data_IF_585720371168
#
_entry.id   IF_585720371168
#
_cell.length_a   1.000
_cell.length_b   1.000
_cell.length_c   1.000
_cell.angle_alpha   90.00
_cell.angle_beta   90.00
_cell.angle_gamma   90.00
#
_symmetry.space_group_name_H-M   'P 1'
#
loop_
_entity.id
_entity.type
_entity.pdbx_description
1 polymer ?
#
# COMPACT_ATOMS: atom_id res chain seq x y z
N UNK A 1 -37.30 -6.55 12.35
CA UNK A 1 -36.93 -5.94 13.21
C UNK A 1 -35.73 -5.74 13.71
N UNK A 2 -34.46 -6.28 13.28
CA UNK A 2 -32.95 -6.57 13.72
C UNK A 2 -32.16 -5.68 13.16
N UNK A 3 -31.89 -4.68 14.05
CA UNK A 3 -30.60 -3.36 13.50
C UNK A 3 -29.29 -3.72 14.20
N UNK A 4 -28.56 -5.02 13.08
CA UNK A 4 -27.20 -5.20 13.19
C UNK A 4 -26.26 -4.25 13.21
N UNK A 5 -25.76 -3.50 13.93
CA UNK A 5 -24.54 -2.71 13.81
C UNK A 5 -23.16 -3.75 13.67
N UNK A 6 -22.63 -3.15 12.70
CA UNK A 6 -21.51 -3.17 12.45
C UNK A 6 -20.30 -2.37 13.13
N UNK A 7 -19.77 -2.59 14.10
CA UNK A 7 -18.96 -2.34 15.19
C UNK A 7 -18.63 -3.36 16.08
N UNK A 8 -17.41 -3.81 15.43
CA UNK A 8 -16.00 -4.58 16.44
C UNK A 8 -15.09 -5.13 15.32
N UNK A 9 -13.71 -4.22 14.82
CA UNK A 9 -12.46 -4.77 14.36
C UNK A 9 -11.85 -4.31 15.24
N UNK A 10 -11.59 -4.97 16.43
CA UNK A 10 -10.72 -4.77 17.46
C UNK A 10 -9.15 -5.53 16.87
N UNK A 11 -8.26 -4.29 17.01
CA UNK A 11 -6.85 -4.92 16.49
C UNK A 11 -6.73 -5.54 17.60
N UNK A 12 -5.99 -6.79 18.09
CA UNK A 12 -5.37 -7.40 19.10
C UNK A 12 -3.97 -6.86 18.86
N UNK A 13 -3.21 -6.13 19.76
CA UNK A 13 -1.94 -5.84 20.02
C UNK A 13 -1.40 -6.43 21.00
N UNK A 14 -0.27 -7.42 20.92
CA UNK A 14 0.47 -8.06 21.76
C UNK A 14 1.27 -6.92 22.19
N UNK A 15 1.26 -6.27 23.62
CA UNK A 15 2.20 -5.83 24.77
C UNK A 15 3.69 -6.65 24.86
N UNK A 16 4.65 -6.74 24.24
CA UNK A 16 5.59 -7.24 24.79
C UNK A 16 6.76 -6.07 25.58
N UNK A 17 6.50 -6.00 27.10
CA UNK A 17 7.43 -5.09 27.82
C UNK A 17 9.05 -5.59 27.94
N UNK A 18 9.81 -4.80 27.03
CA UNK A 18 10.96 -4.94 27.36
C UNK A 18 11.49 -3.10 27.97
N UNK A 19 11.90 -3.38 29.33
CA UNK A 19 12.73 -2.09 29.92
C UNK A 19 13.88 -2.00 29.37
N UNK A 20 14.42 -0.55 28.82
CA UNK A 20 15.19 -0.54 28.05
C UNK A 20 15.79 1.24 28.70
N UNK A 21 17.14 1.33 29.66
CA UNK A 21 17.49 2.36 29.90
C UNK A 21 17.46 3.71 29.17
N UNK A 22 17.17 4.71 29.51
CA UNK A 22 17.62 6.21 29.32
C UNK A 22 18.51 6.99 29.13
N UNK A 23 19.54 6.90 27.76
CA UNK A 23 20.66 7.33 27.54
C UNK A 23 20.11 8.83 27.15
N UNK A 24 20.38 9.84 27.21
CA UNK A 24 20.33 11.15 26.92
C UNK A 24 21.33 11.42 26.14
N UNK A 25 21.04 11.87 24.46
CA UNK A 25 22.48 12.40 23.66
C UNK A 25 21.38 14.11 23.35
N UNK A 26 21.95 14.68 24.14
CA UNK A 26 21.54 16.38 23.48
C UNK A 26 21.90 16.18 21.99
N UNK A 27 20.57 16.66 21.35
CA UNK A 27 20.28 16.79 19.94
C UNK A 27 20.70 18.16 19.04
N UNK A 28 21.67 18.40 18.41
CA UNK A 28 22.00 19.80 18.01
C UNK A 28 20.90 20.26 17.16
N UNK A 29 20.58 21.27 16.90
CA UNK A 29 19.93 22.19 16.64
C UNK A 29 19.86 22.22 14.80
N UNK A 30 19.16 21.42 14.47
CA UNK A 30 19.38 21.60 12.89
C UNK A 30 18.66 23.00 12.44
N UNK A 31 19.16 23.80 11.65
CA UNK A 31 18.19 24.42 10.96
C UNK A 31 17.39 23.97 9.56
N UNK A 32 15.77 24.60 9.52
CA UNK A 32 15.17 24.00 8.35
C UNK A 32 15.69 23.79 7.39
N UNK A 33 16.20 23.22 6.83
CA UNK A 33 16.44 22.45 5.23
C UNK A 33 15.46 23.05 4.31
N UNK A 34 15.18 24.10 3.44
CA UNK A 34 14.06 24.22 2.51
C UNK A 34 14.80 23.11 1.59
N UNK A 35 13.46 22.04 1.63
CA UNK A 35 13.46 20.82 0.27
C UNK A 35 12.82 21.91 -1.25
N UNK A 36 13.96 22.69 -1.67
CA UNK A 36 13.65 22.68 -2.99
C UNK A 36 13.60 21.70 -3.90
N UNK A 37 12.89 21.18 -4.80
CA UNK A 37 12.95 20.29 -5.74
C UNK A 37 14.57 19.49 -6.35
N UNK A 38 14.81 18.77 -5.36
CA UNK A 38 15.78 17.74 -6.09
C UNK A 38 15.44 16.65 -6.91
N UNK A 39 15.67 16.93 -8.32
CA UNK A 39 15.36 15.66 -8.96
C UNK A 39 16.55 16.13 -9.86
N UNK A 40 17.69 15.19 -9.90
CA UNK A 40 19.03 15.02 -10.18
C UNK A 40 18.45 14.22 -11.73
N UNK A 41 18.60 15.18 -12.89
CA UNK A 41 18.45 14.89 -14.45
C UNK A 41 18.84 13.48 -14.89
N UNK A 42 18.42 12.15 -15.09
CA UNK A 42 18.58 11.32 -15.72
C UNK A 42 17.33 10.61 -16.35
N UNK A 43 17.74 10.29 -17.88
CA UNK A 43 16.84 10.29 -18.96
C UNK A 43 15.13 9.73 -18.77
N UNK A 44 15.41 8.88 -17.50
CA UNK A 44 13.90 7.91 -17.42
C UNK A 44 12.91 8.94 -16.54
N UNK A 45 13.70 9.37 -14.95
CA UNK A 45 13.13 9.98 -14.16
C UNK A 45 12.46 11.37 -14.40
N UNK A 46 13.08 12.11 -15.87
CA UNK A 46 13.32 13.78 -15.89
C UNK A 46 11.81 13.55 -16.60
N UNK A 47 11.14 12.52 -17.03
CA UNK A 47 9.60 12.35 -17.94
C UNK A 47 8.91 12.20 -17.15
N UNK A 48 8.94 12.32 -15.71
CA UNK A 48 7.53 12.07 -14.61
C UNK A 48 7.72 13.11 -13.66
N UNK A 49 6.33 13.68 -13.60
CA UNK A 49 6.41 14.66 -12.73
C UNK A 49 5.91 14.09 -11.18
N UNK A 50 6.75 13.35 -10.73
CA UNK A 50 6.78 12.77 -9.37
C UNK A 50 6.91 13.85 -7.80
N UNK A 51 6.40 14.49 -7.06
CA UNK A 51 6.69 15.10 -6.60
C UNK A 51 6.60 14.30 -4.93
N UNK A 52 7.50 14.56 -3.86
CA UNK A 52 7.81 14.05 -2.64
C UNK A 52 7.45 15.14 -1.63
N UNK A 53 6.51 15.06 -0.59
CA UNK A 53 6.14 15.85 0.42
C UNK A 53 5.98 15.22 1.64
N UNK A 54 6.81 15.92 2.39
CA UNK A 54 6.74 15.44 3.88
C UNK A 54 6.60 16.86 4.99
N UNK A 55 5.94 17.60 4.14
CA UNK A 55 5.12 18.39 5.24
C UNK A 55 4.31 18.37 6.21
N UNK A 56 3.50 17.75 5.77
CA UNK A 56 2.30 17.14 7.16
C UNK A 56 3.25 16.14 8.04
N UNK A 57 4.15 15.17 7.87
CA UNK A 57 4.88 14.88 8.78
C UNK A 57 5.79 15.26 9.67
N UNK A 58 6.42 16.37 8.95
CA UNK A 58 6.88 17.63 9.68
C UNK A 58 6.39 18.19 10.69
N UNK A 59 4.97 19.26 10.47
CA UNK A 59 4.30 19.94 10.92
C UNK A 59 3.95 18.92 12.25
N UNK A 60 3.13 17.73 12.07
CA UNK A 60 2.69 16.52 13.32
C UNK A 60 3.65 16.82 14.33
N UNK A 61 4.63 16.33 13.70
CA UNK A 61 5.69 16.24 14.74
C UNK A 61 5.87 17.49 15.40
N UNK A 62 6.48 18.61 15.10
CA UNK A 62 6.14 20.31 15.48
C UNK A 62 5.14 20.47 16.45
N UNK A 63 3.71 20.34 15.61
CA UNK A 63 2.38 20.23 16.90
C UNK A 63 3.03 19.37 18.02
N UNK A 64 2.97 18.15 17.83
CA UNK A 64 3.36 17.67 18.83
C UNK A 64 4.02 17.75 20.24
N UNK A 65 4.94 19.07 19.67
CA UNK A 65 6.02 19.55 20.55
C UNK A 65 5.49 20.58 20.96
N UNK A 66 4.85 21.73 20.08
CA UNK A 66 4.80 22.53 20.82
C UNK A 66 3.06 23.35 20.72
N UNK A 67 2.19 22.32 20.61
CA UNK A 67 0.90 22.65 20.25
C UNK A 67 0.63 24.00 19.98
N UNK A 68 0.74 24.32 18.69
CA UNK A 68 0.72 25.16 18.28
C UNK A 68 -0.54 25.37 17.05
N UNK A 69 -1.73 25.83 17.13
CA UNK A 69 -2.78 25.49 16.81
C UNK A 69 -2.80 25.78 15.13
N UNK A 70 -2.33 26.65 14.63
CA UNK A 70 -1.98 27.00 13.06
C UNK A 70 -1.68 26.02 12.64
N UNK A 71 -0.72 24.93 13.29
CA UNK A 71 0.29 23.93 12.59
C UNK A 71 -1.13 23.03 12.06
N UNK A 72 -1.86 22.62 13.31
CA UNK A 72 -3.10 22.31 13.28
C UNK A 72 -4.25 22.25 12.30
N UNK A 73 -4.18 23.68 11.64
CA UNK A 73 -4.90 24.13 10.63
C UNK A 73 -4.23 23.70 9.21
N UNK A 74 -2.65 23.99 9.43
CA UNK A 74 -2.16 23.66 7.95
C UNK A 74 -2.28 22.46 8.27
N UNK A 75 -2.03 21.14 8.61
CA UNK A 75 -2.37 20.16 8.56
C UNK A 75 -3.87 19.54 7.82
N UNK A 76 -4.67 20.48 8.49
CA UNK A 76 -6.38 20.09 8.29
C UNK A 76 -6.46 20.40 6.43
N UNK A 77 -5.81 21.81 5.96
CA UNK A 77 -5.61 22.07 4.58
C UNK A 77 -4.59 21.38 4.15
N UNK A 78 -3.90 20.59 4.52
CA UNK A 78 -3.13 20.20 3.64
C UNK A 78 -3.75 18.91 2.38
N UNK A 79 -2.78 18.75 1.02
CA UNK A 79 -2.87 17.94 0.06
C UNK A 79 -2.62 16.42 0.51
N UNK A 80 -2.37 16.36 1.22
CA UNK A 80 -1.83 14.83 2.33
C UNK A 80 -3.40 14.84 3.19
N UNK A 81 -3.85 15.32 3.86
CA UNK A 81 -5.42 14.99 4.31
C UNK A 81 -6.53 14.84 2.91
N UNK A 82 -6.35 16.09 2.12
CA UNK A 82 -7.12 15.60 0.92
C UNK A 82 -7.03 14.27 0.13
N UNK A 83 -6.07 13.84 0.31
CA UNK A 83 -5.78 12.20 -0.13
C UNK A 83 -5.96 11.33 0.22
N UNK A 84 -5.75 11.25 1.55
CA UNK A 84 -6.24 9.90 2.72
C UNK A 84 -7.98 10.42 2.88
N UNK A 85 -8.40 11.56 2.88
CA UNK A 85 -10.50 11.57 2.72
C UNK A 85 -10.70 10.95 1.34
N UNK A 86 -9.96 11.36 0.40
CA UNK A 86 -10.28 10.58 -1.26
C UNK A 86 -10.34 9.05 -0.98
N UNK A 87 -8.99 8.39 -0.68
CA UNK A 87 -8.96 6.93 -0.34
C UNK A 87 -9.73 6.60 0.84
N UNK A 88 -9.97 7.03 2.14
CA UNK A 88 -11.13 6.68 2.96
C UNK A 88 -12.39 6.99 2.48
N UNK A 89 -12.84 7.38 1.61
CA UNK A 89 -14.00 7.41 1.08
C UNK A 89 -14.53 6.54 0.15
N UNK A 90 -13.40 6.16 -0.72
CA UNK A 90 -13.17 5.13 -1.88
C UNK A 90 -13.70 3.59 -1.81
N UNK A 91 -12.83 4.04 -0.41
CA UNK A 91 -12.20 2.26 0.17
C UNK A 91 -13.66 1.78 1.69
N UNK A 92 -13.91 3.18 1.86
CA UNK A 92 -14.59 3.18 3.32
C UNK A 92 -13.84 2.71 4.24
N UNK A 93 -13.09 3.79 4.61
CA UNK A 93 -11.80 3.39 5.82
C UNK A 93 -12.78 3.88 6.86
N UNK A 94 -12.43 3.66 8.43
CA UNK A 94 -13.41 3.83 9.41
C UNK A 94 -12.58 4.95 10.01
N UNK A 95 -12.31 6.38 9.48
CA UNK A 95 -12.18 7.52 10.10
C UNK A 95 -12.96 8.82 9.54
N UNK A 96 -12.84 10.07 10.72
CA UNK A 96 -13.56 11.03 10.57
C UNK A 96 -14.04 11.40 9.24
N UNK A 97 -14.59 11.46 8.35
CA UNK A 97 -14.91 11.74 7.07
C UNK A 97 -15.17 12.97 6.86
N UNK A 98 -16.14 13.54 7.84
CA UNK A 98 -16.71 14.93 7.76
C UNK A 98 -16.23 16.49 8.15
N UNK A 99 -15.18 15.73 8.97
CA UNK A 99 -14.14 17.15 9.57
C UNK A 99 -13.06 16.85 9.18
N UNK A 100 -12.11 17.28 8.69
CA UNK A 100 -10.33 17.48 8.56
C UNK A 100 -9.92 17.55 9.74
N UNK A 101 -10.24 18.39 10.61
CA UNK A 101 -9.50 18.53 11.97
C UNK A 101 -9.39 17.08 12.50
N UNK A 102 -10.84 16.74 12.86
CA UNK A 102 -11.33 15.18 13.21
C UNK A 102 -10.31 14.40 12.54
N UNK A 103 -9.96 14.15 11.63
CA UNK A 103 -9.36 13.52 10.66
C UNK A 103 -7.98 13.86 11.78
N UNK A 104 -7.31 14.61 11.02
CA UNK A 104 -5.90 15.25 11.79
C UNK A 104 -5.87 14.50 13.05
N UNK A 105 -6.85 15.08 13.87
CA UNK A 105 -6.52 14.10 15.35
C UNK A 105 -6.55 12.70 15.35
N UNK A 106 -7.42 12.23 14.39
CA UNK A 106 -7.56 10.66 14.51
C UNK A 106 -5.98 10.33 14.20
N UNK A 107 -5.40 10.71 13.22
CA UNK A 107 -4.26 10.34 12.68
C UNK A 107 -2.86 10.53 13.64
N UNK A 108 -3.27 11.70 14.49
CA UNK A 108 -2.22 11.99 15.83
C UNK A 108 -2.21 10.79 16.83
N UNK A 109 -2.98 10.15 16.78
CA UNK A 109 -3.48 9.17 17.91
C UNK A 109 -3.12 10.06 19.60
N UNK A 110 -3.40 8.82 20.00
CA UNK A 110 -3.43 9.21 21.77
C UNK A 110 -2.05 9.77 22.35
N UNK A 111 -2.40 10.57 23.17
CA UNK A 111 -1.27 11.47 24.23
C UNK A 111 -0.44 10.12 24.42
N UNK A 112 -1.00 9.36 24.66
CA UNK A 112 0.03 8.30 25.53
C UNK A 112 1.05 7.88 24.39
N UNK A 113 0.61 7.54 22.91
CA UNK A 113 1.69 6.91 21.74
C UNK A 113 2.43 8.29 20.74
N UNK A 114 1.77 9.30 21.13
CA UNK A 114 2.71 10.23 20.86
C UNK A 114 3.98 10.44 20.37
N UNK A 115 4.65 10.48 21.54
CA UNK A 115 5.95 10.67 21.72
C UNK A 115 6.87 9.71 21.19
N UNK A 116 6.41 8.15 21.29
CA UNK A 116 7.13 6.63 20.69
C UNK A 116 6.68 6.83 18.87
N UNK A 117 5.74 7.58 18.10
CA UNK A 117 5.29 7.89 16.99
C UNK A 117 5.99 8.84 16.40
N UNK A 118 6.11 9.84 17.01
CA UNK A 118 7.15 11.57 16.68
C UNK A 118 8.15 10.75 16.84
N UNK A 119 9.17 9.85 17.46
CA UNK A 119 10.48 8.78 17.03
C UNK A 119 10.56 8.16 16.37
N UNK A 120 9.65 7.73 15.64
CA UNK A 120 9.68 6.57 14.69
C UNK A 120 9.56 7.33 13.25
N UNK A 121 8.65 8.35 13.49
CA UNK A 121 8.20 9.38 12.25
C UNK A 121 10.11 10.45 12.04
N UNK A 122 10.53 10.67 12.77
CA UNK A 122 11.48 11.65 12.51
C UNK A 122 12.39 10.88 11.87
N UNK A 123 13.00 9.49 12.23
CA UNK A 123 14.03 8.77 11.57
C UNK A 123 13.18 8.27 10.28
N UNK A 124 12.40 8.14 10.49
CA UNK A 124 11.67 7.72 8.95
C UNK A 124 12.06 8.46 8.02
N UNK A 125 11.44 10.01 7.94
CA UNK A 125 11.86 11.44 7.53
C UNK A 125 13.44 11.75 7.24
N UNK A 126 14.51 11.47 8.38
CA UNK A 126 15.77 11.66 8.18
C UNK A 126 16.46 10.27 6.95
N UNK A 127 15.67 8.92 6.77
CA UNK A 127 16.17 8.17 6.26
C UNK A 127 15.36 8.58 4.92
N UNK A 128 14.25 8.94 4.47
CA UNK A 128 13.63 9.70 3.46
C UNK A 128 14.41 10.32 2.78
N UNK A 129 14.64 11.00 3.54
CA UNK A 129 16.04 12.28 3.14
C UNK A 129 16.81 11.89 2.05
N UNK A 130 17.80 11.14 3.24
CA UNK A 130 19.13 10.96 3.26
C UNK A 130 18.93 9.80 1.94
N UNK A 131 18.27 8.73 2.27
CA UNK A 131 18.55 7.57 1.53
C UNK A 131 17.68 7.34 0.13
N UNK A 132 16.64 8.03 0.32
CA UNK A 132 15.10 7.97 -1.15
C UNK A 132 15.78 8.97 -2.03
N UNK A 133 15.67 10.15 -1.64
CA UNK A 133 15.40 11.54 -2.12
C UNK A 133 16.96 11.70 -2.46
N UNK A 134 18.19 11.50 -2.22
CA UNK A 134 19.21 11.64 -2.74
C UNK A 134 19.98 10.78 -4.18
N UNK A 135 19.11 9.65 -4.26
CA UNK A 135 19.17 8.49 -5.20
C UNK A 135 17.72 8.09 -5.60
N UNK A 136 16.94 8.90 -6.77
CA UNK A 136 15.43 8.47 -6.30
C UNK A 136 15.33 7.36 -7.92
N UNK A 137 16.28 7.04 -7.69
CA UNK A 137 16.00 5.75 -9.29
C UNK A 137 15.61 4.44 -8.93
N UNK A 138 15.09 4.26 -7.34
CA UNK A 138 14.59 3.12 -6.76
C UNK A 138 12.63 3.58 -7.44
N UNK A 139 12.73 4.23 -7.87
CA UNK A 139 11.36 4.91 -8.47
C UNK A 139 11.60 3.73 -9.98
N UNK A 140 12.23 3.58 -10.68
CA UNK A 140 12.37 2.47 -11.80
C UNK A 140 11.69 1.07 -11.43
N UNK A 141 11.99 0.95 -9.90
CA UNK A 141 11.55 -0.80 -9.81
C UNK A 141 10.03 -0.70 -9.77
N UNK A 142 9.56 -0.15 -9.51
CA UNK A 142 7.93 0.22 -9.63
C UNK A 142 7.40 0.38 -11.43
N UNK A 143 8.34 1.22 -11.75
CA UNK A 143 7.95 1.68 -13.64
C UNK A 143 8.23 0.08 -14.01
N UNK A 144 9.23 -0.43 -14.08
CA UNK A 144 9.67 -1.72 -14.19
C UNK A 144 8.45 -2.80 -14.62
N UNK A 145 7.39 -2.61 -13.76
CA UNK A 145 5.77 -3.32 -13.84
C UNK A 145 4.45 -2.09 -14.32
N UNK A 146 4.71 -1.49 -14.92
CA UNK A 146 3.97 -0.64 -15.42
C UNK A 146 4.36 -0.44 -17.06
N UNK A 147 2.80 -0.21 -17.57
CA UNK A 147 3.38 0.32 -18.94
C UNK A 147 4.16 1.15 -19.36
N UNK A 148 4.79 1.36 -20.88
CA UNK A 148 6.18 2.26 -21.06
C UNK A 148 5.58 3.48 -21.42
N UNK A 149 4.10 3.79 -21.66
CA UNK A 149 3.46 5.12 -21.87
C UNK A 149 3.55 5.91 -20.80
N UNK A 150 3.09 4.90 -19.30
CA UNK A 150 2.75 5.70 -17.94
C UNK A 150 3.78 6.66 -17.70
N UNK A 151 3.25 7.90 -17.05
CA UNK A 151 4.05 8.96 -16.23
C UNK A 151 3.17 9.31 -15.43
N UNK A 152 4.43 9.50 -13.97
CA UNK A 152 3.63 10.07 -12.58
C UNK A 152 3.43 11.68 -12.87
N UNK A 153 2.46 11.55 -12.41
CA UNK A 153 1.97 13.20 -11.83
C UNK A 153 1.22 13.55 -10.64
N UNK A 154 1.94 12.95 -9.73
CA UNK A 154 1.12 13.07 -8.15
C UNK A 154 2.34 13.10 -7.26
N UNK A 155 1.72 13.15 -6.23
CA UNK A 155 2.88 13.15 -4.99
C UNK A 155 2.47 11.84 -4.14
N UNK A 156 4.25 11.51 -3.54
CA UNK A 156 4.20 10.67 -2.85
C UNK A 156 4.26 11.53 -1.42
N UNK A 157 3.66 11.51 -1.04
CA UNK A 157 3.14 11.64 1.09
C UNK A 157 3.87 11.00 2.10
N UNK A 158 4.59 11.78 2.69
CA UNK A 158 4.85 11.09 4.16
C UNK A 158 3.63 11.80 5.39
N UNK A 159 3.08 10.85 5.80
CA UNK A 159 1.86 11.06 6.46
C UNK A 159 2.60 10.73 8.07
N UNK A 160 1.98 11.17 9.27
CA UNK A 160 1.53 10.68 10.41
C UNK A 160 0.38 9.60 10.81
N UNK A 161 0.41 8.45 10.80
CA UNK A 161 -0.92 7.67 11.02
C UNK A 161 -1.11 7.26 10.11
N UNK A 162 -2.76 6.71 9.94
CA UNK A 162 -3.59 6.35 8.87
C UNK A 162 -2.98 4.51 8.30
N UNK A 163 -2.84 4.24 7.44
CA UNK A 163 -2.60 3.13 7.21
C UNK A 163 -1.08 3.06 6.75
N UNK A 164 -0.44 1.79 6.43
CA UNK A 164 1.44 1.70 6.43
C UNK A 164 1.79 2.17 5.38
N UNK A 165 0.99 2.38 3.96
CA UNK A 165 1.01 3.00 2.50
C UNK A 165 -0.21 2.82 2.13
N UNK A 166 -0.71 3.52 1.70
CA UNK A 166 -2.07 4.13 0.63
C UNK A 166 -2.10 4.47 -0.66
N UNK A 167 -2.52 3.94 -1.83
CA UNK A 167 -2.53 4.67 -3.19
C UNK A 167 -3.95 5.27 -3.67
N UNK A 168 -4.35 6.44 -3.47
CA UNK A 168 -5.49 6.29 -4.47
C UNK A 168 -4.72 7.72 -5.76
N UNK A 169 -4.86 7.11 -7.24
CA UNK A 169 -4.40 8.02 -8.09
C UNK A 169 -4.86 9.29 -8.44
N UNK A 170 -3.69 10.46 -8.16
CA UNK A 170 -2.35 10.52 -8.80
C UNK A 170 -1.72 10.19 -7.89
N UNK A 171 -1.95 10.65 -6.56
CA UNK A 171 -1.11 9.99 -4.97
C UNK A 171 -0.95 8.86 -4.56
N UNK A 172 0.28 8.48 -3.49
CA UNK A 172 0.36 8.06 -2.50
C UNK A 172 0.87 8.54 -1.44
N UNK A 173 0.61 7.80 0.01
CA UNK A 173 1.51 8.27 0.91
C UNK A 173 1.54 7.14 1.71
N UNK A 174 2.85 7.22 2.31
CA UNK A 174 3.36 6.65 3.56
C UNK A 174 3.78 6.94 4.61
N UNK A 175 2.89 6.13 6.05
CA UNK A 175 2.89 6.57 7.42
C UNK A 175 4.40 6.39 7.76
N UNK A 176 4.63 7.27 8.04
CA UNK A 176 5.93 7.56 8.51
C UNK A 176 6.02 7.19 10.02
N UNK A 177 5.01 6.92 10.86
CA UNK A 177 4.80 6.53 12.16
C UNK A 177 4.59 4.74 12.02
N UNK A 178 4.67 4.02 11.47
CA UNK A 178 4.28 2.97 11.02
C UNK A 178 5.51 1.82 11.75
N UNK A 179 5.14 0.88 12.96
CA UNK A 179 6.23 0.14 13.58
C UNK A 179 7.13 -0.64 13.04
N UNK A 180 6.35 -1.21 11.77
CA UNK A 180 7.63 -1.76 10.69
C UNK A 180 8.96 -0.95 10.07
N UNK A 181 8.58 -0.09 10.48
CA UNK A 181 9.88 1.47 9.59
C UNK A 181 10.71 1.25 10.73
N UNK A 182 10.04 1.37 12.36
CA UNK A 182 11.12 1.19 13.90
C UNK A 182 12.08 0.13 13.82
N UNK A 183 11.35 -1.02 13.00
CA UNK A 183 12.56 -2.01 13.12
C UNK A 183 13.80 -2.28 12.11
N UNK A 184 12.91 -1.95 10.80
CA UNK A 184 13.70 -2.10 9.25
C UNK A 184 13.17 -0.78 8.37
N UNK A 185 14.05 0.22 8.60
CA UNK A 185 13.85 1.88 7.81
C UNK A 185 13.50 1.04 6.32
N UNK A 186 14.50 0.59 5.90
CA UNK A 186 14.79 0.29 4.00
C UNK A 186 12.59 -0.42 3.65
N UNK A 187 12.28 -0.77 4.80
CA UNK A 187 10.82 -1.29 4.66
C UNK A 187 9.96 -0.08 3.76
N UNK A 188 10.23 1.10 4.56
CA UNK A 188 10.08 2.79 3.78
C UNK A 188 10.10 2.30 2.05
N UNK A 189 10.96 2.07 1.89
CA UNK A 189 11.41 2.03 0.28
C UNK A 189 10.69 0.96 -0.69
N UNK A 190 10.49 -0.18 0.02
CA UNK A 190 9.81 -1.21 -0.49
C UNK A 190 8.17 -1.05 -0.42
N UNK A 191 8.11 -0.21 0.68
CA UNK A 191 6.49 0.18 0.53
C UNK A 191 6.02 1.50 -0.20
N UNK A 192 7.10 2.39 -0.79
CA UNK A 192 7.35 3.04 -1.69
C UNK A 192 6.61 2.59 -3.30
N UNK A 193 7.80 1.55 -3.11
CA UNK A 193 7.73 0.54 -4.46
C UNK A 193 6.16 0.38 -4.69
N UNK A 194 5.64 -0.26 -4.16
CA UNK A 194 4.66 -0.93 -3.86
C UNK A 194 3.10 -0.18 -4.05
N UNK A 195 3.18 1.38 -3.62
CA UNK A 195 2.61 2.52 -3.10
C UNK A 195 2.28 2.74 -4.46
N UNK A 196 4.01 3.39 -5.63
CA UNK A 196 3.23 3.83 -6.75
C UNK A 196 3.44 3.10 -7.56
N UNK A 197 3.58 1.52 -7.74
CA UNK A 197 3.10 0.59 -8.69
C UNK A 197 1.44 0.93 -8.71
N UNK A 198 0.80 0.90 -7.53
CA UNK A 198 -0.59 1.21 -7.23
C UNK A 198 -1.19 2.42 -8.05
N UNK A 199 -0.93 3.51 -7.95
CA UNK A 199 -0.58 4.69 -8.32
C UNK A 199 -0.62 4.91 -10.28
N UNK A 200 0.19 3.81 -10.32
CA UNK A 200 0.28 3.52 -12.09
C UNK A 200 -0.83 2.46 -12.49
N UNK A 201 -0.85 1.45 -11.64
CA UNK A 201 -1.47 0.64 -12.05
C UNK A 201 -3.22 1.21 -12.52
N UNK A 202 -3.88 2.10 -11.09
CA UNK A 202 -4.88 2.81 -11.34
C UNK A 202 -5.55 3.75 -12.50
N UNK A 203 -4.03 4.57 -12.77
CA UNK A 203 -3.79 5.30 -14.07
C UNK A 203 -5.03 4.78 -15.17
N UNK A 204 -4.81 3.41 -15.33
CA UNK A 204 -5.41 2.16 -16.35
C UNK A 204 -6.65 1.61 -15.80
N UNK A 205 -7.02 1.03 -14.56
CA UNK A 205 -8.08 0.26 -14.15
C UNK A 205 -8.22 0.77 -12.45
N UNK A 206 -9.20 1.55 -12.96
CA UNK A 206 -10.14 2.23 -11.71
C UNK A 206 -10.64 1.59 -10.85
N UNK A 207 -10.13 2.02 -9.79
CA UNK A 207 -10.33 0.84 -8.28
C UNK A 207 -12.38 0.55 -8.38
N UNK A 208 -12.97 -0.66 -8.13
CA UNK A 208 -14.18 -0.73 -7.47
C UNK A 208 -14.32 0.55 -6.40
N UNK A 209 -15.78 0.64 -6.30
CA UNK A 209 -15.68 1.82 -4.94
C UNK A 209 -16.75 0.49 -3.99
N UNK A 210 -16.31 0.76 -2.38
CA UNK A 210 -16.64 -0.45 -1.90
C UNK A 210 -18.62 0.01 -1.59
N UNK A 211 -18.62 1.17 -1.73
CA UNK A 211 -20.50 1.42 -1.36
C UNK A 211 -21.54 1.04 -2.80
N UNK A 212 -20.73 0.61 -3.89
CA UNK A 212 -21.31 0.01 -4.93
C UNK A 212 -21.51 -1.17 -5.01
N UNK A 213 -20.49 -2.09 -4.18
CA UNK A 213 -20.96 -3.67 -4.25
C UNK A 213 -22.03 -3.97 -3.60
N UNK A 214 -23.20 -5.23 -4.31
CA UNK A 214 -24.35 -5.48 -3.18
C UNK A 214 -24.14 -6.90 -4.07
N UNK A 215 -23.57 -7.28 -4.82
CA UNK A 215 -23.81 -9.01 -5.09
C UNK A 215 -21.83 -9.57 -5.07
N UNK A 216 -22.23 -10.90 -5.40
CA UNK A 216 -21.24 -11.48 -5.70
C UNK A 216 -20.60 -11.68 -6.71
N UNK A 217 -21.36 -11.23 -7.97
CA UNK A 217 -20.53 -10.74 -8.96
C UNK A 217 -19.57 -9.40 -8.94
N UNK A 218 -20.47 -8.48 -8.03
CA UNK A 218 -19.53 -7.47 -8.01
C UNK A 218 -18.09 -7.52 -6.67
N UNK A 219 -18.28 -8.44 -5.72
CA UNK A 219 -17.01 -8.74 -4.77
C UNK A 219 -16.27 -9.89 -5.55
N UNK A 220 -16.90 -10.17 -6.83
CA UNK A 220 -15.80 -11.52 -7.81
C UNK A 220 -14.62 -10.68 -8.35
N UNK A 221 -15.42 -9.32 -8.81
CA UNK A 221 -14.82 -7.98 -9.72
C UNK A 221 -13.87 -7.46 -8.77
N UNK A 222 -14.21 -7.26 -7.20
CA UNK A 222 -13.02 -6.71 -6.63
C UNK A 222 -11.96 -7.94 -6.24
N UNK A 223 -12.27 -8.92 -6.40
CA UNK A 223 -11.25 -9.80 -6.14
C UNK A 223 -10.26 -9.84 -7.19
N UNK A 224 -10.85 -9.76 -8.30
CA UNK A 224 -10.26 -10.06 -9.32
C UNK A 224 -8.87 -8.57 -9.50
N UNK A 225 -9.71 -7.62 -9.48
CA UNK A 225 -8.97 -6.25 -8.91
C UNK A 225 -8.01 -6.12 -8.12
N UNK A 226 -8.02 -6.45 -7.06
CA UNK A 226 -7.33 -6.68 -6.33
C UNK A 226 -5.99 -7.52 -6.28
N UNK A 227 -6.42 -9.50 -6.28
CA UNK A 227 -5.50 -9.69 -7.12
C UNK A 227 -4.44 -9.37 -7.66
N UNK A 228 -4.79 -8.55 -9.09
CA UNK A 228 -3.50 -8.08 -9.89
C UNK A 228 -3.28 -7.02 -9.08
N UNK A 229 -3.85 -5.80 -8.91
CA UNK A 229 -3.44 -4.50 -8.26
C UNK A 229 -2.65 -4.72 -6.83
N UNK A 230 -2.34 -5.39 -6.09
CA UNK A 230 -1.92 -6.18 -5.12
C UNK A 230 -0.22 -7.36 -5.27
N UNK A 231 -0.92 -7.95 -6.20
CA UNK A 231 -0.01 -8.86 -6.92
C UNK A 231 1.26 -8.21 -7.89
N UNK A 232 0.74 -7.44 -8.56
CA UNK A 232 1.95 -6.64 -9.21
C UNK A 232 3.16 -5.73 -8.65
N UNK A 233 2.34 -4.99 -7.52
CA UNK A 233 2.62 -4.26 -6.58
C UNK A 233 3.45 -5.25 -5.47
N UNK A 234 3.45 -6.07 -5.11
CA UNK A 234 4.22 -7.32 -4.41
C UNK A 234 5.41 -7.64 -5.13
N UNK A 235 5.27 -7.88 -6.16
CA UNK A 235 5.95 -8.67 -7.39
C UNK A 235 6.80 -7.59 -7.35
N UNK A 236 6.52 -6.18 -7.63
CA UNK A 236 7.92 -5.16 -7.87
C UNK A 236 8.36 -4.48 -6.49
N UNK A 237 7.93 -4.69 -5.44
CA UNK A 237 8.92 -4.70 -4.06
C UNK A 237 9.66 -5.75 -3.62
N UNK A 238 9.04 -7.01 -4.06
CA UNK A 238 9.78 -8.48 -3.93
C UNK A 238 10.64 -8.49 -4.71
N UNK A 239 10.72 -8.14 -6.00
CA UNK A 239 12.04 -8.41 -7.16
C UNK A 239 13.59 -7.25 -6.26
N UNK A 240 12.80 -6.23 -6.26
CA UNK A 240 13.85 -4.70 -5.00
C UNK A 240 14.37 -5.57 -3.56
N UNK A 241 13.64 -6.27 -3.03
CA UNK A 241 14.10 -7.06 -2.03
C UNK A 241 15.04 -8.25 -1.92
N UNK A 242 14.83 -8.89 -2.80
CA UNK A 242 15.62 -9.80 -3.68
C UNK A 242 16.91 -9.49 -4.16
N UNK A 243 17.26 -7.99 -4.58
CA UNK A 243 18.31 -7.34 -5.13
C UNK A 243 19.11 -7.14 -3.75
N UNK A 244 18.12 -6.50 -2.89
CA UNK A 244 18.63 -5.98 -1.50
C UNK A 244 19.14 -6.87 -0.60
N UNK A 245 18.89 -8.32 -0.87
CA UNK A 245 18.97 -9.48 0.17
C UNK A 245 17.88 -9.01 1.21
N UNK A 246 17.02 -8.40 1.00
CA UNK A 246 16.60 -8.11 2.56
C UNK A 246 14.50 -8.36 2.27
N UNK A 247 14.07 -9.73 1.94
CA UNK A 247 13.41 -10.45 1.72
C UNK A 247 12.71 -10.15 3.16
N UNK A 248 12.82 -10.68 4.71
CA UNK A 248 12.66 -10.08 5.90
C UNK A 248 12.10 -11.23 6.52
N UNK A 249 11.07 -11.07 7.41
CA UNK A 249 9.90 -11.59 8.24
C UNK A 249 8.69 -11.55 7.75
N UNK A 250 8.46 -10.44 6.00
CA UNK A 250 7.18 -10.38 5.99
C UNK A 250 6.65 -11.68 5.07
N UNK A 251 5.43 -11.88 6.20
CA UNK A 251 4.98 -13.25 5.26
C UNK A 251 4.30 -13.54 3.89
N UNK A 252 4.36 -12.10 3.47
CA UNK A 252 3.88 -12.14 1.96
C UNK A 252 4.95 -12.54 1.01
N UNK A 253 5.97 -12.09 1.68
CA UNK A 253 7.29 -12.23 0.37
C UNK A 253 7.95 -13.47 0.59
N UNK A 254 7.93 -13.99 1.95
CA UNK A 254 8.66 -15.25 2.53
C UNK A 254 7.71 -16.41 1.69
N UNK A 255 6.48 -16.06 1.72
CA UNK A 255 5.48 -17.04 1.04
C UNK A 255 5.59 -17.38 -0.47
N UNK A 256 6.31 -16.18 -0.99
CA UNK A 256 6.94 -16.92 -2.54
C UNK A 256 8.01 -17.53 -2.96
N UNK A 257 8.78 -17.54 -1.72
CA UNK A 257 9.83 -18.96 -1.87
C UNK A 257 9.48 -20.30 -1.27
N UNK A 258 8.54 -20.68 -0.77
CA UNK A 258 7.49 -21.78 -0.28
C UNK A 258 6.60 -22.15 -1.52
N UNK A 259 7.04 -23.03 -2.53
CA UNK A 259 5.89 -23.38 -3.43
C UNK A 259 4.82 -24.66 -3.03
N UNK A 260 5.33 -25.44 -1.71
CA UNK A 260 4.46 -25.62 -1.11
C UNK A 260 3.55 -24.63 -0.28
N UNK A 261 3.61 -24.01 0.54
CA UNK A 261 2.62 -22.94 0.67
C UNK A 261 2.07 -22.51 -0.14
N UNK A 262 2.50 -21.68 -1.85
CA UNK A 262 1.64 -21.46 -2.68
C UNK A 262 1.02 -21.93 -3.36
N UNK A 263 1.16 -23.24 -3.52
CA UNK A 263 0.30 -24.38 -3.69
C UNK A 263 -1.17 -24.51 -3.11
N UNK A 264 -0.79 -24.40 -1.62
CA UNK A 264 -1.77 -24.82 -0.61
C UNK A 264 -3.04 -23.18 -0.77
N UNK A 265 -2.73 -22.34 -0.75
CA UNK A 265 -2.39 -20.65 -0.95
C UNK A 265 -3.78 -20.15 -2.38
N UNK A 266 -3.12 -20.76 -3.09
CA UNK A 266 -3.76 -21.29 -4.78
C UNK A 266 -4.85 -21.92 -4.51
N UNK A 267 -4.50 -23.09 -3.85
CA UNK A 267 -6.09 -24.04 -4.10
C UNK A 267 -7.03 -23.38 -3.10
N UNK A 268 -6.94 -22.74 -1.63
CA UNK A 268 -8.05 -21.69 -1.36
C UNK A 268 -8.35 -20.54 -1.83
N UNK A 269 -7.41 -19.89 -2.63
CA UNK A 269 -7.71 -18.85 -3.40
C UNK A 269 -8.86 -19.03 -4.35
N UNK A 270 -8.36 -20.18 -5.06
CA UNK A 270 -9.53 -20.62 -6.42
C UNK A 270 -10.84 -21.36 -5.63
N UNK A 271 -10.61 -21.90 -4.83
CA UNK A 271 -11.91 -22.18 -4.26
C UNK A 271 -13.17 -21.26 -3.75
N UNK A 272 -12.36 -20.48 -3.08
CA UNK A 272 -12.80 -18.76 -2.65
C UNK A 272 -13.57 -17.99 -3.62
N UNK A 273 -12.97 -18.15 -4.79
CA UNK A 273 -12.91 -17.44 -6.45
C UNK A 273 -14.44 -18.45 -7.08
N UNK A 274 -14.79 -19.42 -6.75
CA UNK A 274 -15.28 -20.65 -7.68
C UNK A 274 -16.83 -20.08 -6.77
N UNK A 275 -15.92 -20.38 -5.57
CA UNK A 275 -17.89 -20.31 -4.96
C UNK A 275 -18.46 -18.90 -5.22
N UNK A 276 -17.64 -17.52 -5.15
CA UNK A 276 -18.65 -16.27 -5.35
C UNK A 276 -18.65 -16.38 -7.11
N UNK A 277 -18.05 -17.22 -7.82
CA UNK A 277 -18.13 -17.01 -9.23
C UNK A 277 -19.81 -17.90 -9.46
N UNK A 278 -19.65 -19.23 -8.37
CA UNK A 278 -21.29 -19.79 -8.99
C UNK A 278 -22.26 -18.84 -8.79
N UNK A 279 -21.96 -18.11 -7.35
CA UNK A 279 -23.45 -17.25 -7.04
C UNK A 279 -23.61 -16.11 -7.64
N UNK A 280 -22.59 -15.74 -8.63
CA UNK A 280 -23.37 -14.46 -9.71
C UNK A 280 -23.91 -13.10 -9.27
N UNK A 281 -25.13 -13.09 -9.33
CA UNK A 281 -25.80 -11.81 -8.83
C UNK A 281 -26.54 -12.25 -7.88
N UNK A 282 -26.21 -13.05 -7.02
CA UNK A 282 -27.19 -13.38 -5.90
C UNK A 282 -26.27 -11.79 -5.27
N UNK A 283 -27.32 -11.43 -4.14
CA UNK A 283 -26.77 -10.62 -2.88
C UNK A 283 -25.61 -11.14 -2.46
N UNK A 284 -24.64 -10.17 -2.32
CA UNK A 284 -23.25 -10.74 -0.90
C UNK A 284 -24.09 -10.56 -0.05
N UNK A 285 -23.82 -11.59 0.79
CA UNK A 285 -24.41 -12.07 2.43
C UNK A 285 -23.13 -11.76 3.25
N UNK A 286 -23.37 -12.64 4.46
CA UNK A 286 -21.94 -12.86 5.48
C UNK A 286 -21.13 -13.36 4.92
N UNK A 287 -21.48 -14.56 4.32
CA UNK A 287 -20.53 -15.87 3.86
C UNK A 287 -19.83 -14.86 2.92
N UNK A 288 -20.42 -14.11 1.67
CA UNK A 288 -19.69 -13.81 0.51
C UNK A 288 -18.83 -12.74 0.96
N UNK A 289 -18.78 -11.89 1.91
CA UNK A 289 -18.20 -10.65 3.03
C UNK A 289 -16.72 -11.27 3.49
N UNK A 290 -17.32 -12.79 3.92
CA UNK A 290 -16.18 -13.73 4.28
C UNK A 290 -15.23 -13.83 3.48
N UNK A 291 -15.36 -14.44 2.26
CA UNK A 291 -14.34 -14.47 1.21
C UNK A 291 -13.86 -13.32 1.07
N UNK A 292 -14.16 -12.04 0.81
CA UNK A 292 -13.61 -10.39 0.94
C UNK A 292 -12.35 -10.68 2.15
N UNK A 293 -12.76 -10.77 3.41
CA UNK A 293 -12.21 -10.79 4.29
C UNK A 293 -10.62 -11.88 4.50
N UNK A 294 -10.72 -13.15 3.82
CA UNK A 294 -10.23 -13.67 3.98
C UNK A 294 -9.02 -13.77 2.83
N UNK A 295 -9.26 -13.23 1.66
CA UNK A 295 -8.65 -12.47 0.55
C UNK A 295 -7.92 -11.55 0.90
N UNK A 296 -8.26 -10.51 1.72
CA UNK A 296 -7.77 -9.08 1.89
C UNK A 296 -6.65 -9.33 3.34
N UNK A 297 -7.98 -9.01 4.50
CA UNK A 297 -6.42 -8.97 6.11
C UNK A 297 -6.31 -9.98 6.47
N UNK A 298 -7.12 -11.29 6.27
CA UNK A 298 -7.25 -12.28 7.27
C UNK A 298 -5.61 -13.33 6.55
N UNK A 299 -6.16 -13.99 5.16
CA UNK A 299 -4.97 -14.90 4.99
C UNK A 299 -4.46 -14.24 3.70
N UNK A 300 -4.64 -12.71 3.83
CA UNK A 300 -3.90 -11.98 2.16
C UNK A 300 -4.00 -12.65 1.08
N UNK A 301 -4.51 -13.52 0.67
CA UNK A 301 -4.57 -14.16 -0.17
C UNK A 301 -4.06 -13.80 -1.29
N UNK A 302 -4.77 -12.51 -1.67
CA UNK A 302 -5.29 -11.73 -2.85
C UNK A 302 -3.34 -11.17 -3.80
N UNK A 303 -2.76 -10.59 -2.38
CA UNK A 303 -1.04 -10.21 -2.28
C UNK A 303 -0.76 -11.44 -2.77
N UNK A 304 -0.36 -12.60 -1.94
CA UNK A 304 0.48 -13.48 -2.68
C UNK A 304 0.03 -14.49 -4.07
N UNK A 305 -1.27 -14.85 -3.67
CA UNK A 305 -1.47 -15.79 -4.89
C UNK A 305 -1.16 -14.55 -6.48
N UNK A 306 -2.19 -13.22 -6.39
CA UNK A 306 -1.67 -12.41 -7.29
C UNK A 306 0.12 -11.93 -7.75
N UNK A 307 0.94 -12.07 -6.79
CA UNK A 307 2.40 -11.83 -7.18
C UNK A 307 2.52 -12.76 -7.29
N UNK A 308 2.46 -14.54 -7.42
CA UNK A 308 3.00 -15.96 -7.27
C UNK A 308 2.37 -15.58 -8.94
N UNK A 309 1.13 -15.57 -9.82
CA UNK A 309 0.78 -15.49 -10.58
C UNK A 309 1.28 -14.68 -11.12
N UNK A 310 1.39 -13.50 -11.23
CA UNK A 310 2.15 -12.49 -11.85
C UNK A 310 4.06 -13.05 -12.11
N UNK A 311 4.32 -13.97 -10.80
CA UNK A 311 5.74 -14.19 -11.55
C UNK A 311 5.64 -15.44 -12.80
N UNK A 312 4.69 -16.56 -12.32
CA UNK A 312 4.67 -17.59 -13.48
C UNK A 312 4.16 -16.73 -14.53
N UNK A 313 3.41 -15.99 -14.62
CA UNK A 313 2.87 -15.12 -16.23
C UNK A 313 4.45 -14.82 -17.00
N UNK A 314 5.19 -13.96 -15.91
CA UNK A 314 6.07 -13.41 -16.17
C UNK A 314 7.79 -14.48 -16.80
N UNK A 315 7.51 -15.32 -15.79
CA UNK A 315 8.63 -16.39 -16.45
C UNK A 315 8.20 -17.26 -17.30
N UNK A 316 6.99 -16.95 -17.41
CA UNK A 316 6.51 -18.17 -18.98
C UNK A 316 6.39 -17.43 -20.19
N UNK A 317 5.70 -16.12 -19.89
CA UNK A 317 5.72 -15.13 -20.74
C UNK A 317 6.27 -13.87 -21.43
N UNK A 318 6.99 -14.03 -20.13
CA UNK A 318 8.33 -12.50 -20.14
C UNK A 318 7.26 -11.45 -19.89
N UNK A 319 8.38 -10.29 -19.32
CA UNK A 319 8.10 -9.17 -18.33
C UNK A 319 6.87 -7.98 -19.37
N UNK A 320 7.62 -8.16 -20.51
CA UNK A 320 6.05 -7.68 -21.45
C UNK A 320 5.00 -7.97 -21.73
N UNK A 321 4.71 -9.07 -21.73
CA UNK A 321 3.53 -9.54 -21.46
C UNK A 321 2.31 -9.58 -20.22
N UNK A 322 3.18 -9.29 -18.91
CA UNK A 322 2.94 -9.15 -18.12
C UNK A 322 2.31 -8.07 -17.52
N UNK A 323 3.49 -6.76 -18.17
CA UNK A 323 2.93 -5.24 -18.16
C UNK A 323 1.79 -5.11 -18.83
N UNK A 324 1.61 -5.81 -20.36
CA UNK A 324 0.95 -5.56 -21.01
C UNK A 324 -0.56 -5.57 -20.15
N UNK A 325 -1.17 -6.58 -19.60
CA UNK A 325 -1.47 -7.21 -18.77
C UNK A 325 -2.14 -5.84 -17.87
N UNK A 326 -1.67 -4.73 -17.54
CA UNK A 326 -2.12 -3.91 -16.68
C UNK A 326 -3.09 -2.81 -17.35
N UNK A 327 -3.30 -3.12 -18.67
CA UNK A 327 -4.17 -2.26 -19.63
C UNK A 327 -5.38 -3.12 -19.73
N UNK A 328 -4.78 -4.62 -20.11
CA UNK A 328 -5.97 -5.51 -20.06
C UNK A 328 -6.94 -5.95 -19.30
N UNK A 329 -6.36 -5.70 -18.01
CA UNK A 329 -7.20 -5.71 -16.81
C UNK A 329 -7.43 -6.85 -15.89
N UNK A 330 -8.00 -6.66 -14.98
CA UNK A 330 -7.86 -8.34 -14.13
C UNK A 330 -8.27 -9.43 -14.60
N UNK A 331 -9.53 -9.46 -15.10
CA UNK A 331 -10.07 -10.57 -16.10
C UNK A 331 -9.12 -11.50 -16.94
N UNK A 332 -8.38 -10.64 -17.44
CA UNK A 332 -7.93 -11.06 -19.07
C UNK A 332 -5.96 -11.48 -17.87
N UNK A 333 -5.61 -11.13 -17.02
CA UNK A 333 -4.63 -11.37 -15.93
C UNK A 333 -5.05 -12.78 -15.21
N UNK A 334 -6.08 -12.56 -14.95
CA UNK A 334 -6.18 -14.58 -14.29
C UNK A 334 -6.38 -15.19 -15.49
N UNK A 335 -7.20 -14.80 -16.54
CA UNK A 335 -7.42 -16.17 -17.59
C UNK A 335 -5.82 -16.01 -18.40
N UNK A 336 -4.88 -15.35 -18.55
CA UNK A 336 -3.33 -15.26 -18.59
C UNK A 336 -2.61 -16.55 -17.70
N UNK A 337 -3.11 -16.44 -16.32
CA UNK A 337 -2.31 -17.29 -15.45
C UNK A 337 -2.93 -18.24 -15.87
N UNK A 338 -4.36 -19.07 -15.82
CA UNK A 338 -5.13 -19.92 -16.11
C UNK A 338 -4.25 -20.75 -17.39
N UNK A 339 -4.29 -20.41 -18.62
CA UNK A 339 -4.19 -20.72 -19.76
C UNK A 339 -2.18 -21.59 -19.51
N UNK A 340 -1.75 -21.00 -18.21
CA UNK A 340 -0.42 -21.66 -17.80
C UNK A 340 -0.61 -23.09 -17.32
N UNK A 341 -1.90 -23.81 -16.60
CA UNK A 341 -1.94 -24.48 -15.90
C UNK A 341 -2.42 -25.56 -17.07
N UNK A 342 -3.50 -25.20 -17.96
CA UNK A 342 -3.93 -26.23 -19.24
C UNK A 342 -2.75 -26.70 -19.62
N UNK A 343 -2.65 -28.08 -19.73
CA UNK A 343 -1.75 -28.93 -20.93
C UNK A 343 -1.68 -28.30 -22.36
N UNK A 344 -0.75 -27.76 -22.97
CA UNK A 344 -0.91 -27.38 -24.21
C UNK A 344 -0.86 -28.17 -24.88
N UNK A 345 -2.45 -29.12 -25.25
CA UNK A 345 -2.67 -30.06 -26.49
C UNK A 345 -1.73 -29.19 -27.33
N UNK A 346 -0.39 -30.24 -27.81
CA UNK A 346 0.16 -29.62 -29.16
C UNK A 346 -1.08 -30.49 -30.13
N UNK A 347 -0.47 -29.57 -31.02
CA UNK A 347 -1.12 -29.69 -32.22
C UNK A 347 -1.06 -31.49 -33.06
#
# INVERSE_FOLDING_TARGET
>A
MFYWTLSQFAFFVLLFCCHAAAAQSSIAESAPVAVRNLVPSTDKLAQHDLSFDTSFARQAIEYLRSNNSHLMERMADSPAVTHILNHARNFDYDVPKESRTALVNSLLGSPSTQAGRSAICAQSLEYFSRSMLSDPHWVNDALAYLPADFRFHGTLFLTFGYDIGVAFAPNASLNCTHSRFEAHRQELLYYAIHELHHVGFMDYQKPPRMGDIKSCADLLNLVEYSTQLEGMAVLAAYQRRQKDHALGDDPDYVALDDEKRMQADLATYFKEYHYLKSRGTQLADADAWAVNERMSSGERLWYRVGAYMAQRIEASKGRTVLVALVKQGPAQFLATYESLASPQTAP
#
